data_IF_717500730772
#
_entry.id   IF_717500730772
#
_cell.length_a   1.000
_cell.length_b   1.000
_cell.length_c   1.000
_cell.angle_alpha   90.00
_cell.angle_beta   90.00
_cell.angle_gamma   90.00
#
_symmetry.space_group_name_H-M   'P 1'
#
loop_
_entity.id
_entity.type
_entity.pdbx_description
1 polymer ?
#
# COMPACT_ATOMS: atom_id res chain seq x y z
N UNK A 1 -6.79 12.42 -31.46
CA UNK A 1 -6.25 12.38 -30.22
C UNK A 1 -5.97 11.10 -29.77
N UNK A 2 -4.73 11.56 -28.78
CA UNK A 2 -3.67 10.37 -28.42
C UNK A 2 -3.75 10.52 -26.96
N UNK A 3 -4.42 8.79 -26.05
CA UNK A 3 -4.72 9.05 -24.89
C UNK A 3 -3.94 8.30 -24.45
N UNK A 4 -2.74 7.95 -23.15
CA UNK A 4 -1.97 7.78 -22.61
C UNK A 4 -2.38 7.81 -21.14
N UNK A 5 -3.00 6.51 -21.03
CA UNK A 5 -3.78 5.49 -19.81
C UNK A 5 -2.98 4.91 -19.24
N UNK A 6 -2.86 4.73 -17.96
CA UNK A 6 -1.73 4.23 -16.22
C UNK A 6 -0.53 4.95 -17.20
N UNK A 7 -0.02 5.70 -17.57
CA UNK A 7 1.15 6.36 -18.07
C UNK A 7 2.47 5.74 -17.07
N UNK A 8 2.06 5.97 -15.92
CA UNK A 8 3.24 5.43 -14.68
C UNK A 8 3.85 3.56 -15.04
N UNK A 9 2.44 2.85 -15.30
CA UNK A 9 2.97 1.65 -15.68
C UNK A 9 3.49 1.20 -17.17
N UNK A 10 2.83 1.90 -17.94
CA UNK A 10 3.57 2.18 -19.59
C UNK A 10 5.44 2.51 -19.10
N UNK A 11 5.59 2.86 -18.40
CA UNK A 11 6.90 3.54 -18.13
C UNK A 11 7.63 2.27 -17.73
N UNK A 12 6.99 1.77 -16.27
CA UNK A 12 7.62 0.62 -15.52
C UNK A 12 7.84 -0.72 -16.51
N UNK A 13 7.10 -0.41 -17.19
CA UNK A 13 7.03 -1.88 -18.63
C UNK A 13 7.64 -1.73 -19.62
N UNK A 14 8.56 -0.40 -19.48
CA UNK A 14 9.35 -0.64 -20.73
C UNK A 14 9.08 -0.06 -22.27
N UNK A 15 7.66 0.41 -22.23
CA UNK A 15 6.86 0.64 -23.88
C UNK A 15 6.79 1.96 -24.12
N UNK A 16 7.77 2.41 -23.58
CA UNK A 16 8.13 3.95 -24.14
C UNK A 16 8.59 3.85 -25.65
N UNK A 17 9.37 2.88 -26.25
CA UNK A 17 9.81 2.87 -27.54
C UNK A 17 8.75 2.60 -28.39
N UNK A 18 7.95 1.58 -27.79
CA UNK A 18 6.68 1.19 -28.51
C UNK A 18 5.68 2.45 -28.86
N UNK A 19 5.35 2.95 -27.77
CA UNK A 19 4.68 4.63 -27.71
C UNK A 19 5.53 5.54 -28.36
N UNK A 20 6.76 5.83 -28.80
CA UNK A 20 7.66 6.29 -29.53
C UNK A 20 7.35 6.34 -31.09
N UNK A 21 7.45 4.84 -31.55
CA UNK A 21 7.09 4.59 -32.55
C UNK A 21 5.38 4.67 -33.24
N UNK A 22 4.64 4.75 -32.32
CA UNK A 22 3.34 5.31 -32.63
C UNK A 22 3.16 5.93 -32.63
N UNK A 23 3.53 7.14 -31.87
CA UNK A 23 3.24 8.54 -31.85
C UNK A 23 4.19 8.86 -33.30
N UNK A 24 4.82 8.54 -33.85
CA UNK A 24 5.57 8.84 -34.88
C UNK A 24 4.85 8.92 -36.01
N UNK A 25 3.72 7.94 -36.56
CA UNK A 25 2.84 7.68 -37.44
C UNK A 25 1.56 9.00 -37.53
N UNK A 26 1.70 9.57 -36.30
CA UNK A 26 0.76 10.85 -36.54
C UNK A 26 1.05 12.45 -37.34
N UNK A 27 0.64 12.85 -38.15
CA UNK A 27 0.49 13.94 -38.72
C UNK A 27 -0.44 14.98 -38.13
N UNK A 28 0.99 15.84 -38.02
CA UNK A 28 0.16 17.22 -37.02
C UNK A 28 -1.22 17.65 -36.81
N UNK A 29 -1.12 18.09 -35.44
CA UNK A 29 -2.79 18.65 -34.54
C UNK A 29 -2.93 17.25 -33.90
N UNK A 30 -2.10 16.76 -33.12
CA UNK A 30 -3.00 15.80 -32.05
C UNK A 30 -3.25 16.05 -30.66
N UNK A 31 -4.30 16.42 -29.94
CA UNK A 31 -4.29 15.92 -28.52
C UNK A 31 -3.95 15.16 -28.22
N UNK A 32 -2.91 14.91 -27.30
CA UNK A 32 -2.60 14.46 -25.96
C UNK A 32 -3.17 14.77 -24.71
N UNK A 33 -3.19 13.02 -24.31
CA UNK A 33 -4.16 13.43 -23.01
C UNK A 33 -3.27 12.40 -22.32
N UNK A 34 -2.86 12.01 -20.79
CA UNK A 34 -2.42 11.78 -20.26
C UNK A 34 -3.37 11.31 -18.75
N UNK A 35 -3.04 9.64 -18.43
CA UNK A 35 -4.44 9.56 -17.60
C UNK A 35 -3.19 8.89 -16.48
N UNK A 36 -2.89 9.17 -15.18
CA UNK A 36 -2.02 8.33 -14.45
C UNK A 36 -2.02 8.50 -13.14
N UNK A 37 -2.02 7.49 -11.89
CA UNK A 37 -2.49 7.57 -10.81
C UNK A 37 -1.71 8.28 -9.99
N UNK A 38 -0.07 7.59 -10.58
CA UNK A 38 1.09 8.45 -10.01
C UNK A 38 2.17 9.76 -10.94
N UNK A 39 2.36 10.58 -10.63
CA UNK A 39 3.49 11.47 -11.19
C UNK A 39 4.76 11.77 -10.82
N UNK A 40 5.51 10.54 -11.11
CA UNK A 40 6.76 10.90 -11.04
C UNK A 40 7.87 11.79 -11.63
N UNK A 41 8.81 12.00 -11.50
CA UNK A 41 9.49 13.27 -11.72
C UNK A 41 9.92 12.63 -13.11
N UNK A 42 10.48 11.74 -12.96
CA UNK A 42 11.19 10.59 -14.32
C UNK A 42 9.95 10.39 -15.44
N UNK A 43 8.33 9.96 -15.32
CA UNK A 43 7.66 10.16 -15.88
C UNK A 43 7.13 11.33 -16.79
N UNK A 44 7.32 12.63 -16.15
CA UNK A 44 7.56 13.93 -16.53
C UNK A 44 8.35 13.93 -17.67
N UNK A 45 9.57 13.77 -17.43
CA UNK A 45 10.67 13.78 -18.90
C UNK A 45 10.33 13.08 -19.85
N UNK A 46 9.88 11.51 -20.10
CA UNK A 46 9.40 10.91 -20.94
C UNK A 46 8.09 11.68 -21.64
N UNK A 47 7.18 12.30 -20.74
CA UNK A 47 5.63 12.77 -21.34
C UNK A 47 6.24 13.72 -21.92
N UNK A 48 6.74 14.72 -21.62
CA UNK A 48 7.43 16.44 -22.43
C UNK A 48 7.45 16.50 -24.24
N UNK A 49 8.30 14.93 -24.38
CA UNK A 49 7.94 14.46 -26.00
C UNK A 49 6.62 14.63 -26.71
N UNK A 50 5.50 13.78 -26.00
CA UNK A 50 4.27 13.91 -26.97
C UNK A 50 3.59 14.92 -26.38
N UNK A 51 3.59 15.53 -25.09
CA UNK A 51 2.34 16.87 -24.26
C UNK A 51 3.74 18.14 -25.04
N UNK A 52 4.35 18.08 -25.28
CA UNK A 52 5.42 19.39 -25.52
C UNK A 52 5.12 20.00 -23.95
N UNK A 53 6.09 21.33 -24.04
CA UNK A 53 6.46 22.10 -22.70
C UNK A 53 5.47 22.48 -22.18
N UNK A 54 4.24 23.12 -22.82
CA UNK A 54 3.51 23.51 -21.70
C UNK A 54 1.84 22.93 -21.84
N UNK A 55 2.21 22.06 -20.85
CA UNK A 55 1.21 21.10 -20.57
C UNK A 55 0.68 21.78 -19.25
N UNK A 56 -0.36 21.48 -19.20
CA UNK A 56 -1.13 21.84 -17.66
C UNK A 56 -1.26 19.92 -17.06
N UNK A 57 -0.58 20.35 -15.75
CA UNK A 57 -0.31 18.69 -14.63
C UNK A 57 -1.71 19.43 -13.72
N UNK A 58 -2.86 18.34 -13.91
CA UNK A 58 -3.95 18.51 -12.28
C UNK A 58 -3.18 17.75 -11.89
N UNK A 59 -2.54 17.91 -10.85
CA UNK A 59 -2.68 16.62 -9.95
C UNK A 59 -3.33 16.90 -8.33
N UNK A 60 -4.09 15.58 -8.53
CA UNK A 60 -5.00 15.51 -7.68
C UNK A 60 -4.30 15.48 -6.45
N UNK A 61 -4.11 16.24 -5.51
CA UNK A 61 -3.79 15.85 -3.46
C UNK A 61 -3.87 14.55 -3.36
N UNK A 62 -5.04 14.08 -3.50
CA UNK A 62 -5.70 12.61 -3.34
C UNK A 62 -5.16 11.29 -4.40
N UNK A 63 -4.20 10.79 -3.62
CA UNK A 63 -3.45 9.59 -4.70
C UNK A 63 -4.75 8.74 -5.00
N UNK A 64 -5.38 8.37 -4.01
CA UNK A 64 -6.68 7.46 -4.01
C UNK A 64 -7.93 8.48 -4.47
N UNK A 65 -9.34 7.28 -4.79
CA UNK A 65 -10.17 8.18 -4.73
C UNK A 65 -10.96 8.70 -3.23
N UNK A 66 -11.20 9.60 -3.33
CA UNK A 66 -11.93 10.76 -2.11
C UNK A 66 -12.64 9.36 -1.09
N UNK A 67 -13.00 8.97 -1.37
CA UNK A 67 -14.79 8.01 -1.15
C UNK A 67 -13.61 6.25 -0.55
N UNK A 68 -12.49 5.83 -0.65
CA UNK A 68 -12.11 4.47 -0.27
C UNK A 68 -11.41 4.78 1.01
N UNK A 69 -11.95 3.60 1.88
CA UNK A 69 -11.71 3.79 3.54
C UNK A 69 -10.43 3.04 3.80
N UNK A 70 -9.76 3.09 4.22
CA UNK A 70 -8.13 2.25 4.17
C UNK A 70 -8.17 1.43 5.28
N UNK A 71 -8.30 0.57 5.44
CA UNK A 71 -7.74 -0.72 6.77
C UNK A 71 -6.67 -1.72 6.76
N UNK A 72 -5.65 -1.52 7.86
CA UNK A 72 -4.64 -2.03 7.93
C UNK A 72 -5.16 -3.25 8.98
N UNK A 73 -4.72 -4.42 8.30
CA UNK A 73 -5.19 -5.65 9.41
C UNK A 73 -4.29 -6.64 9.86
N UNK A 74 -3.86 -6.58 11.61
CA UNK A 74 -2.56 -7.11 12.24
C UNK A 74 -2.73 -8.34 11.79
N UNK A 75 -2.58 -9.40 11.11
CA UNK A 75 -2.82 -10.86 11.37
C UNK A 75 -1.69 -11.63 12.46
N UNK A 76 -0.80 -10.48 12.70
CA UNK A 76 0.34 -11.51 13.67
C UNK A 76 0.56 -12.66 13.16
N UNK A 77 0.48 -13.80 13.63
CA UNK A 77 1.03 -14.67 13.25
C UNK A 77 0.53 -15.22 12.55
N UNK A 78 -0.86 -15.65 12.49
CA UNK A 78 -1.92 -16.29 12.29
C UNK A 78 -1.56 -16.42 10.57
N UNK A 79 -2.38 -17.78 10.24
CA UNK A 79 -2.05 -18.24 8.86
C UNK A 79 -3.03 -17.07 7.62
N UNK A 80 -2.86 -16.32 7.16
CA UNK A 80 -2.94 -15.61 5.96
C UNK A 80 -4.45 -16.37 5.31
N UNK A 81 -4.06 -17.74 4.65
CA UNK A 81 -5.18 -18.43 4.50
C UNK A 81 -6.78 -17.95 5.57
N UNK A 82 -6.60 -18.46 6.57
CA UNK A 82 -7.54 -18.79 7.38
C UNK A 82 -7.81 -17.06 7.75
N UNK A 83 -7.08 -16.27 7.80
CA UNK A 83 -7.91 -14.78 8.07
C UNK A 83 -8.75 -14.32 6.90
N UNK A 84 -8.26 -15.11 5.41
CA UNK A 84 -9.24 -14.77 4.82
C UNK A 84 -10.87 -15.24 4.10
N UNK A 85 -10.62 -16.43 5.08
CA UNK A 85 -12.05 -16.72 6.10
C UNK A 85 -12.49 -16.06 6.81
N UNK A 86 -11.75 -15.95 7.76
CA UNK A 86 -12.26 -15.07 9.23
C UNK A 86 -12.96 -13.85 8.08
N UNK A 87 -12.02 -12.83 7.68
CA UNK A 87 -12.09 -11.56 6.74
C UNK A 87 -14.23 -12.02 5.92
N UNK A 88 -13.93 -13.01 5.14
CA UNK A 88 -14.98 -13.02 4.46
C UNK A 88 -16.51 -13.29 5.59
N UNK A 89 -16.10 -14.14 6.41
CA UNK A 89 -17.26 -13.98 7.04
C UNK A 89 -17.85 -13.01 7.88
N UNK A 90 -16.56 -12.52 8.20
CA UNK A 90 -17.04 -10.93 9.05
C UNK A 90 -17.43 -9.99 8.34
N UNK A 91 -16.85 -9.79 7.10
CA UNK A 91 -17.70 -8.39 6.63
C UNK A 91 -18.50 -8.85 5.05
N UNK A 92 -18.81 -9.92 4.80
CA UNK A 92 -19.72 -10.88 3.56
C UNK A 92 -19.57 -9.80 2.74
N UNK A 93 -18.60 -9.44 2.18
CA UNK A 93 -18.67 -8.16 0.56
C UNK A 93 -19.88 -8.97 -0.43
N UNK A 94 -19.89 -7.65 -1.48
CA UNK A 94 -20.86 -8.06 -2.08
C UNK A 94 -20.17 -8.59 -2.94
N UNK A 95 -18.83 -8.00 -3.49
CA UNK A 95 -17.69 -8.37 -4.39
C UNK A 95 -16.93 -8.37 -3.94
N UNK A 96 -15.82 -8.84 -3.54
CA UNK A 96 -14.23 -9.10 -3.00
C UNK A 96 -13.31 -9.35 -4.21
N UNK A 97 -12.43 -8.35 -4.52
CA UNK A 97 -11.16 -8.93 -5.06
C UNK A 97 -10.15 -8.93 -4.02
N UNK A 98 -9.56 -10.22 -3.81
CA UNK A 98 -8.20 -10.51 -3.67
C UNK A 98 -6.94 -10.35 -4.63
N UNK A 99 -6.28 -9.57 -3.51
CA UNK A 99 -4.88 -9.01 -4.65
C UNK A 99 -3.54 -10.09 -3.97
N UNK A 100 -2.55 -10.67 -4.76
CA UNK A 100 -1.84 -11.55 -4.10
C UNK A 100 -0.47 -10.89 -5.52
N UNK A 101 0.72 -10.56 -4.51
CA UNK A 101 2.12 -10.46 -5.48
C UNK A 101 2.18 -11.47 -6.68
N UNK A 102 2.08 -12.63 -5.90
CA UNK A 102 2.96 -13.97 -6.99
C UNK A 102 1.41 -14.68 -7.99
N UNK A 103 1.70 -15.77 -8.70
CA UNK A 103 0.53 -16.31 -9.98
C UNK A 103 0.60 -17.47 -8.78
N UNK A 104 1.49 -17.95 -8.16
CA UNK A 104 1.44 -19.09 -7.05
C UNK A 104 0.20 -18.67 -5.62
N UNK A 105 0.64 -17.80 -5.13
CA UNK A 105 -0.65 -16.99 -3.86
C UNK A 105 -1.54 -17.28 -4.41
N UNK A 106 -2.22 -16.51 -5.86
CA UNK A 106 -3.52 -16.21 -6.66
C UNK A 106 -3.89 -18.12 -6.77
N UNK A 107 -3.18 -19.24 -7.15
CA UNK A 107 -3.51 -20.48 -7.54
C UNK A 107 -3.51 -21.13 -5.63
N UNK A 108 -2.88 -20.65 -5.37
CA UNK A 108 -3.12 -21.29 -3.47
C UNK A 108 -3.95 -20.58 -2.86
N UNK A 109 -4.26 -19.62 -2.90
CA UNK A 109 -5.53 -19.16 -2.98
C UNK A 109 -6.96 -19.72 -3.33
N UNK A 110 -6.28 -19.96 -4.31
CA UNK A 110 -8.08 -20.22 -5.47
C UNK A 110 -7.95 -21.55 -4.77
N UNK A 111 -7.17 -22.48 -4.68
CA UNK A 111 -6.81 -24.06 -3.78
C UNK A 111 -8.14 -23.78 -2.85
N UNK A 112 -7.35 -23.12 -1.90
CA UNK A 112 -8.06 -23.23 -0.12
C UNK A 112 -9.97 -22.78 -0.30
N UNK A 113 -9.91 -21.67 -1.18
CA UNK A 113 -11.58 -21.31 -1.29
C UNK A 113 -12.48 -21.95 -1.61
N UNK A 114 -11.36 -23.14 -3.28
CA UNK A 114 -12.37 -24.31 -3.62
C UNK A 114 -12.72 -25.33 -2.29
N UNK A 115 -11.33 -25.55 -1.36
CA UNK A 115 -12.00 -26.20 -0.45
C UNK A 115 -12.72 -25.95 0.60
N UNK A 116 -13.10 -24.95 0.69
CA UNK A 116 -14.36 -24.16 1.55
C UNK A 116 -15.19 -23.93 1.07
N UNK A 117 -15.13 -24.30 -0.56
CA UNK A 117 -17.01 -24.19 -0.93
C UNK A 117 -16.76 -22.76 -1.04
N UNK A 118 -16.13 -22.10 -1.50
CA UNK A 118 -16.25 -20.68 -1.82
C UNK A 118 -16.27 -20.34 -3.43
N UNK A 119 -17.24 -20.46 -3.98
CA UNK A 119 -17.04 -19.65 -5.37
C UNK A 119 -16.54 -18.40 -5.50
N UNK A 120 -15.27 -18.80 -6.45
CA UNK A 120 -14.65 -17.68 -6.98
C UNK A 120 -14.44 -17.74 -8.22
N UNK A 121 -13.52 -16.88 -9.25
CA UNK A 121 -12.66 -17.06 -10.09
C UNK A 121 -11.23 -16.41 -10.01
N UNK A 122 -9.99 -17.03 -10.54
CA UNK A 122 -8.96 -16.68 -10.73
C UNK A 122 -8.60 -15.76 -11.87
N UNK A 123 -7.88 -15.03 -11.04
CA UNK A 123 -7.03 -14.27 -12.48
C UNK A 123 -5.28 -13.54 -12.26
N UNK A 124 -4.98 -14.71 -13.27
CA UNK A 124 -3.13 -14.30 -13.20
C UNK A 124 -2.51 -14.21 -14.85
N UNK A 125 -1.62 -13.87 -15.24
CA UNK A 125 -1.01 -13.70 -16.29
C UNK A 125 -1.03 -14.60 -17.35
N UNK A 126 -1.00 -15.95 -17.01
CA UNK A 126 -0.70 -17.23 -18.13
C UNK A 126 -2.40 -17.50 -18.42
N UNK A 127 -3.17 -16.42 -18.16
CA UNK A 127 -4.87 -16.86 -18.53
C UNK A 127 -4.62 -16.62 -19.97
N UNK A 128 -5.38 -17.17 -20.99
CA UNK A 128 -5.45 -16.94 -22.36
C UNK A 128 -6.51 -15.60 -22.31
N UNK A 129 -6.62 -15.22 -23.28
CA UNK A 129 -7.57 -13.99 -23.39
C UNK A 129 -9.09 -14.39 -23.90
N UNK A 130 -9.32 -15.88 -24.00
CA UNK A 130 -10.28 -15.83 -24.51
C UNK A 130 -10.62 -16.23 -22.62
N UNK A 131 -9.59 -17.16 -22.17
CA UNK A 131 -10.54 -17.29 -20.76
C UNK A 131 -10.40 -16.05 -20.11
N UNK A 132 -9.74 -14.90 -20.06
CA UNK A 132 -10.20 -13.79 -19.48
C UNK A 132 -11.59 -13.19 -19.73
N UNK A 133 -12.09 -13.28 -20.84
CA UNK A 133 -13.10 -12.57 -21.40
C UNK A 133 -14.09 -13.72 -20.53
N UNK A 134 -14.27 -15.23 -20.66
CA UNK A 134 -15.02 -15.77 -20.47
C UNK A 134 -15.33 -15.62 -18.56
N UNK A 135 -14.31 -15.43 -17.64
CA UNK A 135 -14.04 -15.47 -16.62
C UNK A 135 -14.40 -13.94 -16.00
N UNK A 136 -14.32 -12.83 -17.04
CA UNK A 136 -15.40 -11.56 -17.03
C UNK A 136 -17.08 -11.83 -17.00
N UNK A 137 -17.52 -12.37 -18.20
CA UNK A 137 -18.83 -12.81 -18.13
C UNK A 137 -19.61 -12.88 -16.86
N UNK A 138 -18.63 -14.40 -16.46
CA UNK A 138 -19.00 -14.76 -14.71
C UNK A 138 -18.90 -13.82 -13.85
N UNK A 139 -17.88 -12.54 -13.97
CA UNK A 139 -18.09 -11.69 -12.46
C UNK A 139 -19.97 -10.88 -13.22
N UNK A 140 -19.94 -10.33 -14.19
CA UNK A 140 -21.04 -9.63 -14.36
C UNK A 140 -22.27 -10.54 -14.07
N UNK A 141 -22.16 -11.83 -13.98
CA UNK A 141 -23.75 -12.49 -13.83
C UNK A 141 -23.67 -12.78 -12.33
N UNK A 142 -23.30 -11.82 -11.19
CA UNK A 142 -23.51 -12.05 -10.17
C UNK A 142 -22.91 -13.56 -9.35
N UNK A 143 -22.60 -14.36 -10.37
CA UNK A 143 -22.60 -15.82 -9.68
C UNK A 143 -21.16 -16.35 -9.00
N UNK A 144 -20.32 -15.49 -9.29
CA UNK A 144 -18.92 -15.37 -8.06
C UNK A 144 -18.51 -14.38 -7.98
N UNK A 145 -18.80 -13.82 -6.02
CA UNK A 145 -18.48 -12.84 -5.71
C UNK A 145 -17.24 -12.57 -4.68
N UNK A 146 -16.14 -13.60 -5.43
CA UNK A 146 -15.01 -13.60 -4.73
C UNK A 146 -13.68 -13.39 -6.08
N UNK A 147 -12.87 -12.66 -6.09
CA UNK A 147 -11.95 -12.65 -7.64
C UNK A 147 -10.57 -12.35 -6.88
N UNK A 148 -9.83 -13.23 -7.05
CA UNK A 148 -8.59 -13.70 -7.05
C UNK A 148 -7.20 -13.48 -7.30
N UNK A 149 -7.06 -12.10 -7.56
CA UNK A 149 -5.79 -11.76 -8.79
C UNK A 149 -4.63 -11.22 -8.80
N UNK A 150 -3.99 -11.26 -9.03
CA UNK A 150 -2.63 -11.00 -9.76
C UNK A 150 -2.56 -9.11 -10.43
N UNK A 151 -1.88 -8.48 -9.74
CA UNK A 151 -1.57 -6.83 -10.25
C UNK A 151 -1.72 -6.88 -11.62
N UNK A 152 -0.53 -7.46 -12.48
CA UNK A 152 -0.26 -7.77 -13.54
C UNK A 152 -1.61 -8.21 -14.50
N UNK A 153 -2.50 -9.20 -14.05
CA UNK A 153 -3.53 -9.54 -14.89
C UNK A 153 -5.04 -8.65 -14.36
N UNK A 154 -5.26 -8.00 -13.02
CA UNK A 154 -5.65 -7.09 -12.62
C UNK A 154 -5.96 -5.88 -13.71
N UNK A 155 -5.26 -5.33 -14.66
CA UNK A 155 -5.03 -3.98 -14.93
C UNK A 155 -5.87 -4.64 -16.48
N UNK A 156 -6.45 -3.33 -16.76
CA UNK A 156 -7.41 -3.23 -18.02
C UNK A 156 -8.72 -4.20 -17.33
N UNK A 157 -8.83 -5.17 -16.41
CA UNK A 157 -10.01 -5.53 -16.33
C UNK A 157 -11.20 -4.39 -15.45
N UNK A 158 -11.72 -4.06 -16.01
CA UNK A 158 -12.59 -3.01 -16.06
C UNK A 158 -13.94 -3.76 -15.15
N UNK A 159 -13.74 -3.47 -14.01
CA UNK A 159 -15.17 -4.71 -13.27
C UNK A 159 -15.49 -3.50 -12.75
N UNK A 160 -16.41 -3.30 -12.65
CA UNK A 160 -17.41 -2.29 -12.21
C UNK A 160 -18.16 -2.60 -10.77
N UNK A 161 -18.19 -1.84 -9.71
CA UNK A 161 -18.91 -2.05 -8.21
C UNK A 161 -17.94 -3.19 -7.87
N UNK A 162 -16.72 -3.09 -7.87
CA UNK A 162 -15.87 -4.16 -6.39
C UNK A 162 -16.00 -3.20 -5.34
N UNK A 163 -16.99 -4.07 -4.18
CA UNK A 163 -17.42 -3.47 -2.81
C UNK A 163 -16.13 -3.52 -2.03
N UNK A 164 -15.23 -4.34 -1.80
CA UNK A 164 -14.16 -4.85 -0.96
C UNK A 164 -13.13 -5.27 -1.78
N UNK A 165 -11.67 -4.38 -1.72
CA UNK A 165 -10.66 -4.83 -2.19
C UNK A 165 -9.69 -5.30 -0.90
N UNK A 166 -8.81 -6.85 -0.64
CA UNK A 166 -8.41 -7.73 0.13
C UNK A 166 -7.08 -7.46 -0.32
N UNK A 167 -6.05 -6.61 0.17
CA UNK A 167 -4.44 -7.08 -0.24
C UNK A 167 -4.09 -8.50 1.06
N UNK A 168 -4.02 -9.60 0.11
CA UNK A 168 -3.64 -10.55 0.78
C UNK A 168 -2.19 -10.45 1.41
N UNK A 169 -1.12 -10.04 0.38
CA UNK A 169 0.13 -9.18 0.62
C UNK A 169 0.30 -7.96 0.13
N UNK A 170 0.91 -7.08 0.75
CA UNK A 170 1.10 -5.61 0.38
C UNK A 170 1.85 -5.63 -0.51
N UNK A 171 2.18 -5.00 -1.94
CA UNK A 171 2.22 -5.08 -2.60
C UNK A 171 4.07 -4.57 -2.55
N UNK A 172 5.32 -4.88 -3.67
CA UNK A 172 6.51 -4.64 -3.57
C UNK A 172 6.92 -3.30 -3.65
N UNK A 173 6.28 -2.83 -4.53
CA UNK A 173 6.23 -1.39 -4.76
C UNK A 173 4.96 -0.70 -4.54
N UNK A 174 4.69 0.31 -3.71
CA UNK A 174 3.70 0.75 -3.10
C UNK A 174 2.75 1.26 -3.91
N UNK A 175 3.65 2.11 -5.13
CA UNK A 175 3.00 2.65 -6.32
C UNK A 175 1.97 1.90 -6.59
N UNK A 176 1.86 0.25 -5.91
CA UNK A 176 0.93 -0.76 -7.22
C UNK A 176 -0.54 -0.34 -5.94
N UNK A 177 -0.37 -0.11 -4.83
CA UNK A 177 -1.01 -0.16 -4.00
C UNK A 177 -2.19 0.99 -3.66
N UNK A 178 -2.33 2.15 -4.57
CA UNK A 178 -3.06 2.48 -5.43
C UNK A 178 -3.86 2.31 -6.49
N UNK A 179 -3.22 1.45 -7.37
CA UNK A 179 -3.60 0.86 -8.56
C UNK A 179 -4.97 -0.82 -8.44
N UNK A 180 -4.54 -1.02 -6.50
CA UNK A 180 -5.33 -2.21 -6.06
C UNK A 180 -6.46 -0.99 -5.64
N UNK A 181 -6.30 -0.49 -4.57
CA UNK A 181 -7.54 0.88 -3.70
C UNK A 181 -7.90 1.15 -4.62
N UNK A 182 -8.15 1.40 -6.07
CA UNK A 182 -8.82 2.42 -6.97
C UNK A 182 -9.66 1.22 -8.28
N UNK A 183 -10.02 0.01 -7.46
CA UNK A 183 -10.24 -0.72 -8.01
C UNK A 183 -11.76 -1.05 -7.08
N UNK A 184 -11.86 0.00 -6.27
CA UNK A 184 -13.24 0.21 -5.68
C UNK A 184 -13.26 1.73 -4.99
N UNK A 185 -14.33 1.90 -4.86
CA UNK A 185 -14.83 3.56 -4.72
C UNK A 185 -15.44 4.56 -5.94
N UNK A 186 -15.70 3.72 -6.74
CA UNK A 186 -15.92 4.00 -8.46
C UNK A 186 -17.43 4.89 -8.15
N UNK A 187 -17.77 5.81 -9.16
CA UNK A 187 -18.80 6.09 -9.28
C UNK A 187 -20.14 6.95 -7.86
N UNK A 188 -19.45 7.77 -7.29
CA UNK A 188 -19.81 8.64 -5.85
C UNK A 188 -20.48 6.65 -4.84
N UNK A 189 -19.95 5.87 -4.87
CA UNK A 189 -19.67 4.84 -3.72
C UNK A 189 -18.56 4.79 -3.21
N UNK A 190 -19.25 4.50 -1.63
CA UNK A 190 -18.01 4.35 -0.40
C UNK A 190 -17.37 2.91 -0.94
N UNK A 191 -15.85 2.83 -0.70
CA UNK A 191 -15.21 1.95 -0.96
C UNK A 191 -14.27 1.82 0.01
N UNK A 192 -13.83 0.23 0.23
CA UNK A 192 -13.35 -0.16 1.36
C UNK A 192 -12.02 -1.14 0.79
N UNK A 193 -10.57 -0.60 0.94
CA UNK A 193 -9.62 -1.30 1.04
C UNK A 193 -8.83 -1.59 2.14
N UNK A 194 -8.60 -3.38 2.28
CA UNK A 194 -8.16 -3.79 3.02
C UNK A 194 -7.05 -4.24 3.01
N UNK A 195 -5.84 -4.33 4.12
CA UNK A 195 -4.70 -4.78 3.67
C UNK A 195 -4.61 -6.21 4.73
N UNK A 196 -3.85 -6.89 4.59
CA UNK A 196 -3.13 -7.81 5.88
C UNK A 196 -1.59 -7.30 6.08
N UNK A 197 -1.18 -6.94 7.05
CA UNK A 197 0.31 -6.63 7.67
C UNK A 197 0.45 -7.66 8.74
N UNK A 198 1.68 -8.12 9.05
CA UNK A 198 2.37 -8.50 10.25
C UNK A 198 3.61 -7.51 10.53
N UNK A 199 4.55 -8.18 10.96
CA UNK A 199 5.64 -7.50 11.98
C UNK A 199 6.85 -7.05 10.71
N UNK A 200 6.76 -7.56 10.02
CA UNK A 200 7.93 -7.54 8.88
C UNK A 200 7.27 -6.35 7.44
N UNK A 201 5.72 -6.46 7.18
CA UNK A 201 5.29 -5.27 6.52
C UNK A 201 4.81 -4.35 7.19
N UNK A 202 5.31 -4.12 8.51
CA UNK A 202 4.94 -2.87 9.41
C UNK A 202 5.21 -1.59 8.39
N UNK A 203 6.62 -1.77 8.07
CA UNK A 203 7.35 -0.34 6.85
C UNK A 203 6.24 0.21 6.48
N UNK A 204 6.05 -0.76 5.47
CA UNK A 204 5.28 -0.69 4.43
C UNK A 204 4.06 -0.10 4.16
N UNK A 205 3.26 0.04 5.71
CA UNK A 205 2.30 0.67 5.96
C UNK A 205 2.15 2.12 6.74
N UNK A 206 4.27 2.37 7.57
CA UNK A 206 3.97 3.82 7.69
C UNK A 206 5.23 4.41 6.68
N UNK A 207 5.08 3.55 5.34
CA UNK A 207 5.66 4.12 3.89
C UNK A 207 4.34 5.02 3.48
N UNK A 208 3.21 3.75 3.16
CA UNK A 208 1.97 4.15 2.94
C UNK A 208 1.20 5.43 3.26
N UNK A 209 1.18 5.66 5.14
CA UNK A 209 0.93 6.85 5.60
C UNK A 209 1.61 7.89 5.71
N UNK A 210 2.83 7.89 5.15
CA UNK A 210 3.60 8.84 4.44
C UNK A 210 2.97 9.67 3.41
N UNK A 211 2.48 8.91 2.25
CA UNK A 211 1.74 9.32 1.16
C UNK A 211 0.55 9.28 1.56
N UNK A 212 0.30 9.88 2.71
CA UNK A 212 -1.57 10.50 3.01
C UNK A 212 -2.69 9.55 3.16
N UNK A 213 -2.38 8.18 3.21
CA UNK A 213 -3.09 7.20 3.31
C UNK A 213 -3.49 6.95 4.99
N UNK A 214 -4.54 7.08 5.30
CA UNK A 214 -5.34 7.50 6.67
C UNK A 214 -5.93 5.78 6.90
N UNK A 215 -5.15 4.93 7.34
CA UNK A 215 -5.33 3.78 8.11
C UNK A 215 -6.35 3.53 9.15
N UNK A 216 -7.37 2.77 9.02
CA UNK A 216 -7.65 2.55 10.44
C UNK A 216 -7.48 0.74 10.61
N UNK A 217 -6.64 1.32 11.84
CA UNK A 217 -5.93 -0.21 12.21
C UNK A 217 -6.45 -1.07 12.86
N UNK A 218 -6.74 -2.73 12.75
CA UNK A 218 -7.62 -3.32 12.83
C UNK A 218 -6.53 -4.70 13.73
N UNK A 219 -7.19 -5.30 14.85
CA UNK A 219 -6.24 -6.92 15.16
C UNK A 219 -7.09 -7.99 14.99
N UNK A 220 -6.94 -8.96 15.19
CA UNK A 220 -7.44 -10.55 15.21
C UNK A 220 -7.69 -10.55 17.21
N UNK A 221 -8.55 -10.69 16.95
CA UNK A 221 -9.37 -11.03 18.79
C UNK A 221 -10.53 -11.95 18.78
N UNK A 222 -10.08 -13.27 19.10
CA UNK A 222 -11.88 -14.23 19.16
C UNK A 222 -11.71 -14.34 17.89
N UNK A 223 -10.84 -14.76 16.71
CA UNK A 223 -11.09 -14.87 15.09
C UNK A 223 -12.00 -13.63 14.83
N UNK A 224 -12.22 -12.99 15.63
CA UNK A 224 -12.95 -11.54 14.79
C UNK A 224 -11.77 -10.10 14.65
N UNK A 225 -11.93 -9.52 13.66
CA UNK A 225 -11.02 -8.37 13.19
C UNK A 225 -11.63 -6.95 13.94
N UNK A 226 -11.25 -6.15 15.09
CA UNK A 226 -11.54 -5.53 15.87
C UNK A 226 -10.73 -4.13 16.07
N UNK A 227 -11.61 -3.18 16.33
CA UNK A 227 -10.04 -1.75 16.28
C UNK A 227 -9.16 -1.61 17.00
N UNK A 228 -8.16 -1.68 16.54
CA UNK A 228 -7.02 -1.59 17.16
C UNK A 228 -6.90 -0.26 18.17
N UNK A 229 -7.44 -0.29 19.71
CA UNK A 229 -7.28 0.42 20.50
C UNK A 229 -5.48 0.90 20.15
N UNK A 230 -5.47 2.25 20.23
CA UNK A 230 -4.29 3.04 20.04
C UNK A 230 -3.61 3.72 21.22
N UNK A 231 -3.46 2.58 22.55
CA UNK A 231 -2.98 3.20 23.29
C UNK A 231 -2.17 4.67 22.99
N UNK A 232 -2.53 5.10 23.79
CA UNK A 232 -1.70 6.75 24.27
C UNK A 232 -0.47 6.71 24.61
N UNK A 233 0.02 5.27 25.17
CA UNK A 233 0.96 5.46 25.73
C UNK A 233 2.25 4.72 24.50
N UNK A 234 1.64 3.84 23.43
CA UNK A 234 2.34 3.25 22.51
C UNK A 234 2.76 4.77 21.51
N UNK A 235 2.34 5.86 21.43
CA UNK A 235 2.25 7.19 20.80
C UNK A 235 3.63 8.44 21.88
N UNK A 236 3.27 7.79 23.29
CA UNK A 236 4.62 8.28 23.79
C UNK A 236 5.86 7.77 23.60
N UNK A 237 5.80 6.65 23.54
CA UNK A 237 6.92 5.36 23.63
C UNK A 237 7.55 6.15 22.35
N UNK A 238 6.92 5.96 21.16
CA UNK A 238 7.34 6.11 19.58
C UNK A 238 7.90 7.74 19.70
N UNK A 239 6.76 8.95 20.49
CA UNK A 239 7.66 10.20 20.41
C UNK A 239 8.97 10.25 20.94
N UNK A 240 9.11 9.81 22.06
CA UNK A 240 10.51 9.31 23.18
C UNK A 240 11.57 8.35 22.32
N UNK A 241 11.13 7.91 21.71
CA UNK A 241 11.98 7.43 21.01
C UNK A 241 12.77 8.01 19.62
N UNK A 242 12.05 8.74 19.03
CA UNK A 242 12.35 9.58 18.27
C UNK A 242 13.62 10.75 18.96
N UNK A 243 12.89 11.26 19.71
CA UNK A 243 13.55 11.96 20.65
C UNK A 243 14.68 12.11 21.44
N UNK A 244 14.73 10.62 21.54
CA UNK A 244 16.28 10.02 22.03
C UNK A 244 17.38 10.07 21.27
N UNK A 245 16.70 9.55 19.66
CA UNK A 245 17.51 9.85 18.92
C UNK A 245 17.89 10.85 18.19
N UNK A 246 16.94 11.79 17.95
CA UNK A 246 17.85 13.38 17.69
C UNK A 246 18.47 13.96 18.89
N UNK A 247 18.29 13.67 19.97
CA UNK A 247 19.57 13.89 21.21
C UNK A 247 20.50 13.71 21.18
N UNK A 248 20.68 12.23 20.43
CA UNK A 248 22.07 11.62 20.52
C UNK A 248 22.67 12.45 19.56
N UNK A 249 21.65 12.62 17.99
CA UNK A 249 22.60 12.98 17.34
C UNK A 249 23.21 14.80 17.14
N UNK A 250 22.35 15.15 18.27
CA UNK A 250 22.87 16.48 18.68
C UNK A 250 23.96 16.70 19.35
N UNK A 251 23.85 15.54 20.35
CA UNK A 251 24.99 15.54 21.10
C UNK A 251 26.09 15.53 20.34
N UNK A 252 26.36 14.61 19.75
CA UNK A 252 27.18 14.17 18.25
C UNK A 252 27.88 14.89 17.82
N UNK A 253 26.88 16.45 16.97
CA UNK A 253 27.10 17.58 16.00
C UNK A 253 27.77 18.70 16.85
N UNK A 254 27.40 18.51 18.46
CA UNK A 254 28.16 19.76 18.47
C UNK A 254 28.91 19.41 19.70
N UNK A 255 29.70 18.12 19.93
CA UNK A 255 31.01 17.69 20.49
C UNK A 255 32.26 17.41 19.81
N UNK A 256 31.84 17.19 18.32
CA UNK A 256 32.56 17.21 17.17
C UNK A 256 33.07 19.18 17.12
N UNK A 257 31.88 20.01 16.50
CA UNK A 257 32.35 20.64 16.41
C UNK A 257 32.95 20.95 14.47
N UNK A 258 33.64 22.22 14.31
CA UNK A 258 34.20 22.09 12.81
C UNK A 258 35.52 22.13 13.17
N UNK A 259 36.29 21.93 14.36
CA UNK A 259 37.71 21.34 14.30
C UNK A 259 37.95 20.95 15.77
N UNK A 260 38.33 19.93 15.41
CA UNK A 260 38.22 18.49 16.49
C UNK A 260 39.58 19.51 17.86
N UNK A 261 38.82 19.38 18.82
CA UNK A 261 39.60 19.35 20.00
C UNK A 261 39.71 18.74 20.96
N UNK A 262 40.83 18.67 21.54
CA UNK A 262 41.82 17.56 22.65
C UNK A 262 40.30 16.81 23.84
N UNK A 263 40.27 16.10 23.87
CA UNK A 263 39.42 15.18 24.69
C UNK A 263 38.18 15.21 24.25
N UNK A 264 37.76 15.75 23.16
CA UNK A 264 36.33 15.79 22.47
C UNK A 264 35.38 13.93 22.88
N UNK A 265 35.63 13.29 22.40
CA UNK A 265 35.63 11.52 22.56
C UNK A 265 35.30 11.57 23.93
N UNK A 266 36.44 11.63 24.93
CA UNK A 266 35.66 11.60 26.72
C UNK A 266 34.04 12.65 26.92
N UNK A 267 34.48 14.03 26.24
CA UNK A 267 33.50 14.53 27.07
C UNK A 267 31.28 13.79 25.98
N UNK A 268 32.21 13.74 24.73
CA UNK A 268 30.80 13.09 23.98
C UNK A 268 30.27 11.65 24.74
N UNK A 269 31.41 11.16 24.92
CA UNK A 269 30.58 9.77 25.61
C UNK A 269 30.37 9.94 27.20
N UNK A 270 30.70 10.53 27.65
CA UNK A 270 29.98 11.60 29.25
C UNK A 270 28.42 12.16 28.59
N UNK A 271 28.55 12.55 27.47
CA UNK A 271 26.77 13.51 27.69
C UNK A 271 26.48 12.38 26.85
N UNK A 272 26.72 11.43 25.81
CA UNK A 272 25.94 10.61 25.57
C UNK A 272 25.25 9.77 26.84
N UNK A 273 26.11 9.27 27.11
CA UNK A 273 25.88 8.41 28.89
C UNK A 273 24.64 8.88 29.78
N UNK A 274 24.95 10.39 29.82
CA UNK A 274 23.90 11.04 30.41
C UNK A 274 22.50 11.04 30.12
N UNK A 275 22.32 10.99 28.54
CA UNK A 275 21.08 10.80 28.16
C UNK A 275 20.37 9.48 28.01
N UNK A 276 21.14 8.49 27.56
CA UNK A 276 21.01 7.43 27.65
C UNK A 276 20.72 6.87 28.84
N UNK A 277 21.02 7.43 30.53
CA UNK A 277 20.87 6.93 32.03
C UNK A 277 19.00 7.61 32.05
N UNK A 278 18.70 9.30 31.57
CA UNK A 278 17.71 9.49 31.34
C UNK A 278 16.58 8.76 31.15
N UNK A 279 16.93 8.37 29.33
CA UNK A 279 16.12 7.22 28.91
C UNK A 279 15.65 6.55 29.47
N UNK A 280 16.51 5.42 29.81
CA UNK A 280 16.41 4.25 31.17
C UNK A 280 15.34 4.28 32.16
N UNK A 281 15.70 5.37 32.35
CA UNK A 281 15.13 5.80 33.56
C UNK A 281 13.44 6.25 33.07
N UNK A 282 13.48 6.33 32.23
CA UNK A 282 11.80 6.87 31.80
C UNK A 282 11.11 5.67 31.15
N UNK A 283 11.29 4.38 30.84
CA UNK A 283 10.98 3.16 30.29
C UNK A 283 10.89 2.76 31.71
N UNK A 284 11.83 2.54 32.35
CA UNK A 284 11.55 1.41 33.92
C UNK A 284 10.45 2.07 34.38
N UNK A 285 10.28 3.68 34.78
CA UNK A 285 8.90 4.49 35.01
C UNK A 285 7.88 4.02 34.55
N UNK A 286 8.25 3.65 33.30
CA UNK A 286 6.89 3.06 32.64
C UNK A 286 6.35 1.95 32.66
N UNK A 287 7.50 0.86 32.47
CA UNK A 287 7.41 -0.53 33.28
C UNK A 287 6.72 -0.89 34.37
N UNK A 288 7.26 -0.01 35.33
CA UNK A 288 6.19 0.12 36.87
C UNK A 288 5.07 1.03 36.85
N UNK A 289 4.63 1.35 36.03
CA UNK A 289 3.23 1.67 35.77
C UNK A 289 2.23 1.17 35.21
N UNK A 290 2.72 0.01 34.43
CA UNK A 290 1.98 -0.93 33.48
C UNK A 290 1.75 -1.98 34.07
N UNK A 291 3.50 -2.38 35.11
CA UNK A 291 2.75 -3.26 36.26
C UNK A 291 1.89 -2.75 37.60
N UNK A 292 1.72 -2.04 37.48
CA UNK A 292 0.35 -1.56 39.17
C UNK A 292 -0.65 -1.68 37.91
N UNK A 293 -1.18 -1.16 37.01
CA UNK A 293 -2.55 -1.65 36.22
C UNK A 293 -3.07 -2.53 35.92
N UNK A 294 -1.98 -3.87 35.72
CA UNK A 294 -2.54 -5.78 35.68
C UNK A 294 -3.09 -6.01 37.16
#
# INVERSE_FOLDING_TARGET
>A
MFILDEADMLMEFGYFKEIDSIFQLFKKALQVMVFSATFAAHLKVHLEKYVGANFSIEVSEQKTAALVKHYALDIKHQDPFKMILTFIKQYRPYLLIIFANLKEEVDNISRYLSENNLKHIKIHGDLKARQRKASYKKILSDEYPIIVASDLAARGLDIDNISEVLNYNLPNDLTYYFHRAGRTGRFFSEGKCFSFYNVDTLKQIEQLEKQNINFTFLEIKNDEFVIKKVDKEEKISKQEDTEYIKKIKKVVIETKGKKVRPNYKKKMRHSIKKVTKKYQQNIKKRQKREEKRK
#
